data_IF_252863659567
#
_entry.id   IF_252863659567
#
_cell.length_a   1.000
_cell.length_b   1.000
_cell.length_c   1.000
_cell.angle_alpha   90.00
_cell.angle_beta   90.00
_cell.angle_gamma   90.00
#
_symmetry.space_group_name_H-M   'P 1'
#
loop_
_entity.id
_entity.type
_entity.pdbx_description
1 polymer ?
#
# COMPACT_ATOMS: atom_id res chain seq x y z
N UNK A 1 -16.82 -2.72 24.61
CA UNK A 1 -17.36 -4.46 23.82
C UNK A 1 -18.17 -3.77 22.82
N UNK A 2 -18.18 -4.16 21.50
CA UNK A 2 -19.38 -4.06 20.37
C UNK A 2 -20.93 -4.69 21.42
N UNK A 3 -21.73 -4.35 20.57
CA UNK A 3 -23.06 -4.19 20.87
C UNK A 3 -23.46 -6.19 20.84
N UNK A 4 -22.37 -7.06 19.82
CA UNK A 4 -22.67 -8.08 19.60
C UNK A 4 -21.22 -9.20 20.40
N UNK A 5 -20.91 -8.50 21.30
CA UNK A 5 -19.79 -9.32 22.40
C UNK A 5 -18.58 -9.51 21.64
N UNK A 6 -18.36 -9.05 19.86
CA UNK A 6 -16.93 -8.85 19.70
C UNK A 6 -15.96 -7.92 19.93
N UNK A 7 -14.91 -8.88 20.26
CA UNK A 7 -13.61 -8.16 20.89
C UNK A 7 -13.12 -6.57 20.05
N UNK A 8 -13.73 -5.67 20.02
CA UNK A 8 -13.26 -4.66 19.96
C UNK A 8 -11.94 -3.71 19.68
N UNK A 9 -10.70 -4.09 19.30
CA UNK A 9 -9.41 -3.61 19.55
C UNK A 9 -9.26 -2.43 18.60
N UNK A 10 -9.20 -1.16 19.31
CA UNK A 10 -8.82 -0.08 19.33
C UNK A 10 -7.53 0.65 19.61
N UNK A 11 -6.61 0.56 18.65
CA UNK A 11 -5.37 1.17 18.65
C UNK A 11 -5.47 2.72 18.41
N UNK A 12 -4.64 3.50 19.26
CA UNK A 12 -4.93 4.55 19.45
C UNK A 12 -3.93 5.02 18.64
N UNK A 13 -4.01 6.38 17.64
CA UNK A 13 -3.22 6.60 16.83
C UNK A 13 -3.05 8.41 16.92
N UNK A 14 -1.56 9.15 16.66
CA UNK A 14 -2.03 10.59 16.70
C UNK A 14 -1.87 11.39 17.92
N UNK A 15 -1.88 12.76 18.49
CA UNK A 15 -1.57 13.36 19.47
C UNK A 15 -1.28 12.23 20.54
N UNK A 16 -2.29 11.51 21.03
CA UNK A 16 -2.05 10.58 22.31
C UNK A 16 -1.07 9.70 22.42
N UNK A 17 -0.54 9.42 21.50
CA UNK A 17 1.04 9.09 21.36
C UNK A 17 2.03 9.60 22.08
N UNK A 18 1.87 10.77 22.04
CA UNK A 18 3.51 11.63 22.62
C UNK A 18 3.80 11.49 23.74
N UNK A 19 2.69 11.80 24.72
CA UNK A 19 2.75 12.13 26.27
C UNK A 19 1.61 11.28 27.03
N UNK A 20 1.58 10.48 26.93
CA UNK A 20 0.36 8.90 28.18
C UNK A 20 1.65 8.52 28.57
N UNK A 21 2.61 8.73 29.52
CA UNK A 21 2.88 7.26 30.64
C UNK A 21 1.76 6.47 31.25
N UNK A 22 0.73 7.23 31.01
CA UNK A 22 -0.11 6.51 31.83
C UNK A 22 -1.52 5.34 31.12
N UNK A 23 -0.94 5.13 29.58
CA UNK A 23 -1.26 4.18 28.69
C UNK A 23 -0.82 2.80 29.46
N UNK A 24 0.72 2.81 29.62
CA UNK A 24 0.98 2.02 30.82
C UNK A 24 0.83 0.60 30.78
N UNK A 25 -0.95 1.45 32.06
CA UNK A 25 -1.70 0.45 32.73
C UNK A 25 -2.56 -0.68 32.34
N UNK A 26 -2.23 -1.64 31.75
CA UNK A 26 -3.59 -2.67 31.68
C UNK A 26 -2.96 -3.26 30.47
N UNK A 27 -2.29 -3.38 29.32
CA UNK A 27 -1.71 -4.22 28.01
C UNK A 27 -0.33 -3.83 28.09
N UNK A 28 0.11 -5.31 28.01
CA UNK A 28 1.21 -5.12 27.11
C UNK A 28 1.51 -4.47 25.90
N UNK A 29 1.68 -3.30 26.18
CA UNK A 29 2.14 -2.59 24.80
C UNK A 29 3.33 -3.37 23.99
N UNK A 30 3.03 -4.36 23.06
CA UNK A 30 3.62 -4.82 22.15
C UNK A 30 4.05 -3.35 21.54
N UNK A 31 5.47 -3.38 20.96
CA UNK A 31 5.58 -1.86 20.41
C UNK A 31 4.86 -2.00 18.85
N UNK A 32 3.61 -1.86 18.91
CA UNK A 32 2.72 -1.60 17.48
C UNK A 32 3.66 -0.75 16.69
N UNK A 33 3.98 -1.15 16.00
CA UNK A 33 4.75 -0.39 14.76
C UNK A 33 3.24 0.11 13.84
N UNK A 34 2.90 1.59 13.92
CA UNK A 34 2.46 2.30 13.39
C UNK A 34 3.05 3.13 12.03
N UNK A 35 3.86 2.93 11.41
CA UNK A 35 4.65 4.03 9.98
C UNK A 35 3.78 3.23 8.98
N UNK A 36 3.39 4.62 8.45
CA UNK A 36 2.15 4.66 7.76
C UNK A 36 0.95 4.89 7.62
N UNK A 37 0.39 4.74 9.23
CA UNK A 37 -1.11 5.38 9.66
C UNK A 37 -1.15 6.97 9.67
N UNK A 38 0.04 7.77 10.01
CA UNK A 38 -0.25 9.29 9.89
C UNK A 38 0.00 9.88 8.24
N UNK A 39 0.31 9.13 7.67
CA UNK A 39 0.55 9.53 6.61
C UNK A 39 -1.23 9.11 5.74
N UNK A 40 -1.75 8.28 5.88
CA UNK A 40 -3.27 7.78 5.45
C UNK A 40 -3.89 8.34 5.99
N UNK A 41 -3.72 8.58 7.32
CA UNK A 41 -4.79 9.23 7.95
C UNK A 41 -5.09 11.01 7.83
N UNK A 42 -3.71 11.49 7.28
CA UNK A 42 -3.84 12.55 6.43
C UNK A 42 -4.43 13.38 5.33
N UNK A 43 -4.13 11.92 4.04
CA UNK A 43 -4.08 12.41 3.01
C UNK A 43 -4.43 10.76 2.22
N UNK A 44 -4.52 10.38 3.31
CA UNK A 44 -4.73 8.20 2.11
C UNK A 44 -7.10 7.96 2.29
N UNK A 45 -7.49 8.73 3.07
CA UNK A 45 -8.89 8.56 3.49
C UNK A 45 -9.60 9.36 2.43
N UNK A 46 -10.40 8.52 1.65
CA UNK A 46 -11.64 8.92 1.08
C UNK A 46 -12.95 8.50 1.63
N UNK A 47 -14.36 9.67 1.20
CA UNK A 47 -15.46 9.77 2.18
C UNK A 47 -15.87 8.89 0.85
N UNK A 48 -16.60 7.68 1.57
CA UNK A 48 -17.32 6.88 0.91
C UNK A 48 -18.89 6.81 1.44
N UNK A 49 -20.00 6.83 0.42
CA UNK A 49 -21.27 6.80 0.83
C UNK A 49 -21.60 5.46 0.93
N UNK A 50 -22.24 4.61 2.16
CA UNK A 50 -23.09 3.11 2.13
C UNK A 50 -23.73 3.30 3.13
N UNK A 51 -24.83 2.79 2.36
CA UNK A 51 -26.44 3.00 2.01
C UNK A 51 -26.69 4.71 2.34
N UNK A 52 -27.19 4.94 3.72
CA UNK A 52 -27.19 6.58 3.91
C UNK A 52 -26.11 6.99 4.84
N UNK A 53 -25.21 6.01 5.22
CA UNK A 53 -23.93 7.09 6.18
C UNK A 53 -22.91 7.03 5.34
N UNK A 54 -22.19 8.21 5.68
CA UNK A 54 -20.78 8.58 5.16
C UNK A 54 -19.80 8.19 5.80
N UNK A 55 -19.15 7.43 5.63
CA UNK A 55 -17.57 6.92 6.24
C UNK A 55 -16.39 6.90 5.74
N UNK A 56 -15.17 7.37 6.18
CA UNK A 56 -14.32 8.11 5.73
C UNK A 56 -13.21 6.53 5.72
N UNK A 57 -12.77 6.04 4.55
CA UNK A 57 -12.26 4.79 4.00
C UNK A 57 -10.80 4.74 3.62
N UNK A 58 -9.62 3.91 3.87
CA UNK A 58 -8.83 4.13 3.05
C UNK A 58 -8.77 3.99 1.71
N UNK A 59 -8.00 4.33 0.73
CA UNK A 59 -7.55 4.56 -0.96
C UNK A 59 -7.08 3.23 -1.00
N UNK A 60 -7.11 2.89 -2.27
CA UNK A 60 -6.59 1.50 -2.93
C UNK A 60 -5.33 1.93 -2.40
N UNK A 61 -4.69 2.98 -3.26
CA UNK A 61 -2.73 3.31 -2.80
C UNK A 61 -2.40 2.82 -1.28
N UNK A 62 -3.57 4.20 -0.25
CA UNK A 62 -3.13 3.53 1.46
C UNK A 62 -3.57 2.11 1.80
N UNK A 63 -4.51 1.27 1.43
CA UNK A 63 -4.55 -0.29 1.81
C UNK A 63 -3.11 -1.00 1.25
N UNK A 64 -2.58 -0.42 -0.09
CA UNK A 64 -1.56 -1.22 -0.43
C UNK A 64 0.13 -0.63 0.34
N UNK A 65 0.16 0.73 0.25
CA UNK A 65 1.00 0.95 1.53
C UNK A 65 1.18 0.35 2.94
N UNK A 66 -0.35 0.27 3.41
CA UNK A 66 -0.08 0.03 4.77
C UNK A 66 -0.25 -1.62 4.34
N UNK A 67 -0.22 -2.84 4.02
CA UNK A 67 -0.17 -4.12 3.18
C UNK A 67 1.54 -4.72 3.50
N UNK A 68 1.76 -3.34 2.43
CA UNK A 68 3.39 -3.79 2.28
C UNK A 68 4.24 -3.38 3.64
N UNK A 69 4.01 -2.72 4.64
CA UNK A 69 4.28 -2.61 5.97
C UNK A 69 4.37 -3.49 6.71
N UNK A 70 2.68 -4.03 6.80
CA UNK A 70 2.79 -5.17 7.73
C UNK A 70 2.94 -6.47 7.53
N UNK A 71 3.28 -6.65 6.13
CA UNK A 71 3.73 -7.41 5.67
C UNK A 71 5.30 -7.96 6.03
N UNK A 72 6.04 -6.68 5.76
CA UNK A 72 7.81 -6.91 6.37
C UNK A 72 7.30 -6.66 7.62
N UNK A 73 6.73 -5.93 8.58
CA UNK A 73 6.93 -6.08 9.62
C UNK A 73 6.74 -7.81 10.60
N UNK A 74 5.67 -8.63 9.60
CA UNK A 74 5.51 -10.36 10.50
C UNK A 74 5.15 -11.00 9.37
N UNK A 75 5.78 -11.30 8.21
CA UNK A 75 5.72 -12.17 6.82
C UNK A 75 5.23 -13.25 7.44
N UNK A 76 5.50 -13.46 8.43
CA UNK A 76 4.99 -15.54 9.02
C UNK A 76 3.54 -15.18 9.59
N UNK A 77 3.19 -13.83 9.96
CA UNK A 77 1.63 -13.92 10.47
C UNK A 77 0.85 -13.05 9.39
N UNK A 78 1.52 -12.86 8.00
CA UNK A 78 0.38 -12.08 7.28
C UNK A 78 0.49 -12.75 5.65
N UNK A 79 0.04 -13.84 6.05
CA UNK A 79 0.10 -14.71 4.59
C UNK A 79 -0.72 -14.45 3.50
N UNK A 80 -1.77 -13.53 3.84
CA UNK A 80 -2.66 -13.00 2.92
C UNK A 80 -2.12 -11.55 2.23
N UNK A 81 -1.51 -10.97 2.89
CA UNK A 81 -1.20 -9.64 2.75
C UNK A 81 -0.69 -9.58 0.66
N UNK A 82 0.42 -10.54 0.77
CA UNK A 82 0.75 -10.65 -0.98
C UNK A 82 -0.09 -11.17 -1.17
N UNK A 83 -1.31 -11.71 -1.30
CA UNK A 83 -2.32 -11.71 -2.44
C UNK A 83 -3.24 -10.92 -2.43
N UNK A 84 -3.39 -10.47 -1.21
CA UNK A 84 -4.43 -9.14 -1.46
C UNK A 84 -3.26 -8.10 -2.24
N UNK A 85 -2.17 -7.76 -2.33
CA UNK A 85 -1.19 -7.16 -2.76
C UNK A 85 -1.26 -7.32 -4.33
N UNK A 86 -1.18 -8.37 -4.29
CA UNK A 86 -1.17 -8.95 -5.94
C UNK A 86 -2.70 -8.76 -6.58
N UNK A 87 -3.29 -8.92 -5.84
CA UNK A 87 -5.09 -8.69 -6.27
C UNK A 87 -5.52 -7.58 -6.44
N UNK A 88 -5.24 -6.47 -6.01
CA UNK A 88 -5.01 -4.82 -6.30
C UNK A 88 -4.45 -4.83 -7.64
N UNK A 89 -2.87 -5.12 -7.62
CA UNK A 89 -1.85 -4.51 -8.87
C UNK A 89 -2.47 -5.17 -9.83
N UNK A 90 -3.11 -5.84 -10.11
CA UNK A 90 -4.07 -6.56 -11.21
C UNK A 90 -5.25 -5.59 -11.53
N UNK A 91 -6.06 -5.70 -10.38
CA UNK A 91 -7.16 -4.52 -10.60
C UNK A 91 -7.38 -3.90 -10.83
N UNK A 92 -6.19 -2.68 -9.95
CA UNK A 92 -6.21 -1.06 -9.97
C UNK A 92 -6.54 -0.73 -11.63
N UNK A 93 -5.97 -1.30 -12.68
CA UNK A 93 -6.06 -0.51 -13.62
C UNK A 93 -7.48 0.01 -14.24
N UNK A 94 -8.01 -1.23 -13.93
CA UNK A 94 -8.97 -1.43 -14.48
C UNK A 94 -10.35 -0.18 -13.45
N UNK A 95 -10.05 -0.60 -12.33
CA UNK A 95 -10.99 0.02 -11.15
C UNK A 95 -10.60 1.83 -11.30
N UNK A 96 -9.53 2.13 -11.53
CA UNK A 96 -8.95 3.35 -12.07
C UNK A 96 -8.77 4.18 -13.06
N UNK A 97 -9.48 3.24 -14.49
CA UNK A 97 -9.20 3.76 -15.73
C UNK A 97 -9.66 5.19 -15.84
N UNK A 98 -10.62 5.46 -15.03
CA UNK A 98 -11.01 7.03 -15.50
C UNK A 98 -9.81 7.92 -14.80
N UNK A 99 -9.50 7.65 -13.51
CA UNK A 99 -8.76 8.47 -13.37
C UNK A 99 -7.30 8.46 -14.25
N UNK A 100 -6.59 7.14 -14.52
CA UNK A 100 -5.83 6.89 -15.31
C UNK A 100 -5.77 7.95 -16.87
N UNK A 101 -6.94 7.66 -17.22
CA UNK A 101 -6.93 8.52 -18.15
C UNK A 101 -7.25 10.27 -18.14
N UNK A 102 -7.87 10.58 -16.96
CA UNK A 102 -7.83 12.25 -16.80
C UNK A 102 -6.44 12.65 -16.26
N UNK A 103 -5.65 12.20 -15.98
CA UNK A 103 -4.57 12.81 -14.80
C UNK A 103 -3.52 11.60 -15.50
N UNK A 104 -3.13 10.65 -16.44
CA UNK A 104 -1.93 10.14 -16.34
C UNK A 104 -1.89 9.77 -17.73
N UNK A 105 -2.33 10.46 -18.29
CA UNK A 105 -1.89 10.25 -20.33
C UNK A 105 -0.43 10.12 -20.52
N UNK A 106 0.14 10.98 -20.01
CA UNK A 106 1.46 11.65 -20.21
C UNK A 106 2.04 10.08 -20.00
N UNK A 107 2.10 9.43 -18.69
CA UNK A 107 2.92 8.17 -19.12
C UNK A 107 2.75 6.93 -20.27
N UNK A 108 1.41 7.05 -21.31
CA UNK A 108 1.69 6.35 -22.08
C UNK A 108 2.59 7.20 -23.56
N UNK A 109 2.54 8.34 -23.09
CA UNK A 109 3.43 9.15 -24.20
C UNK A 109 4.94 9.27 -24.06
N UNK A 110 5.53 8.98 -22.95
CA UNK A 110 6.68 8.74 -22.14
C UNK A 110 7.47 7.41 -22.40
N UNK A 111 5.97 6.23 -22.64
CA UNK A 111 6.53 5.21 -22.86
C UNK A 111 7.42 4.72 -24.01
N UNK A 112 8.23 4.45 -23.82
CA UNK A 112 9.55 3.75 -24.79
C UNK A 112 9.65 2.20 -24.84
N UNK A 113 9.16 1.77 -24.05
CA UNK A 113 8.65 0.08 -23.82
C UNK A 113 7.70 -0.99 -24.35
N UNK A 114 6.55 0.76 -24.94
CA UNK A 114 5.19 -0.29 -25.51
C UNK A 114 5.01 -1.44 -24.55
N UNK A 115 4.62 -0.96 -22.99
CA UNK A 115 4.30 -1.26 -21.40
C UNK A 115 2.72 -1.27 -22.13
N UNK A 116 2.18 -2.68 -21.95
CA UNK A 116 0.65 -2.70 -21.13
C UNK A 116 -0.28 -2.00 -20.55
N UNK A 117 -1.43 -1.46 -20.90
CA UNK A 117 -2.30 -0.91 -19.49
C UNK A 117 -2.28 -0.93 -18.71
N UNK A 118 -1.98 -2.41 -18.31
CA UNK A 118 -2.23 -3.03 -17.13
C UNK A 118 -0.97 -2.58 -16.55
N UNK A 119 0.65 -2.33 -16.81
CA UNK A 119 1.75 -1.99 -16.40
C UNK A 119 1.62 -0.77 -15.78
N UNK A 120 1.11 -0.16 -16.83
CA UNK A 120 0.72 1.49 -16.51
C UNK A 120 -0.52 1.59 -15.54
N UNK A 121 -1.15 1.09 -14.93
CA UNK A 121 -1.87 1.45 -13.91
C UNK A 121 -1.39 1.11 -12.89
N UNK A 122 -0.49 0.12 -12.54
CA UNK A 122 0.34 -0.41 -11.93
C UNK A 122 1.69 0.93 -11.65
N UNK A 123 2.35 1.27 -12.50
CA UNK A 123 2.76 2.43 -12.03
C UNK A 123 1.99 4.13 -11.89
N UNK A 124 0.88 4.39 -12.25
CA UNK A 124 -0.11 4.57 -11.74
C UNK A 124 -0.28 4.96 -10.10
N UNK A 125 -0.68 3.84 -9.87
CA UNK A 125 -0.54 2.84 -8.25
C UNK A 125 0.31 3.62 -7.67
N UNK A 126 1.58 3.76 -8.33
CA UNK A 126 3.07 3.61 -7.71
C UNK A 126 2.92 5.66 -7.65
N UNK A 127 2.61 5.97 -8.23
CA UNK A 127 2.71 7.90 -8.25
C UNK A 127 1.77 8.18 -7.08
N UNK A 128 0.02 7.50 -6.85
CA UNK A 128 -0.35 7.59 -6.01
C UNK A 128 -0.26 7.31 -4.55
N UNK A 129 0.93 6.52 -4.72
CA UNK A 129 1.23 6.14 -3.22
C UNK A 129 2.42 6.86 -3.09
N UNK A 130 3.03 7.79 -3.97
CA UNK A 130 4.50 8.78 -3.57
C UNK A 130 3.29 9.75 -2.96
N UNK A 131 2.42 10.59 -3.43
CA UNK A 131 1.82 11.25 -3.26
C UNK A 131 1.27 11.07 -1.37
N UNK A 132 1.36 9.89 -0.88
CA UNK A 132 1.03 9.70 0.30
C UNK A 132 2.08 9.83 1.48
N UNK A 133 3.36 9.57 0.34
CA UNK A 133 4.57 9.31 1.43
C UNK A 133 6.07 10.98 1.56
N UNK A 134 5.45 11.28 0.09
CA UNK A 134 6.22 12.49 -0.29
C UNK A 134 7.19 13.39 0.70
N UNK A 135 6.63 13.33 2.17
CA UNK A 135 6.84 14.22 3.08
C UNK A 135 7.93 13.52 3.75
N UNK A 136 7.40 12.46 4.16
CA UNK A 136 8.28 11.50 4.67
C UNK A 136 9.65 10.41 4.14
N UNK A 137 10.38 11.17 4.59
CA UNK A 137 11.95 10.25 3.66
C UNK A 137 12.12 9.01 4.21
N UNK A 138 12.07 8.88 5.64
CA UNK A 138 11.40 7.71 6.64
C UNK A 138 11.31 6.52 5.58
N UNK A 139 9.72 6.70 5.75
CA UNK A 139 9.04 5.89 5.17
C UNK A 139 8.68 5.58 3.73
N UNK A 140 9.55 6.51 2.95
CA UNK A 140 9.95 6.43 1.72
C UNK A 140 11.34 5.89 1.73
N UNK A 141 12.24 5.67 1.82
CA UNK A 141 13.19 4.98 2.23
C UNK A 141 13.01 3.24 2.54
N UNK A 142 12.25 3.05 3.54
CA UNK A 142 11.59 2.01 4.33
C UNK A 142 10.89 1.21 3.02
N UNK A 143 9.60 1.65 2.62
CA UNK A 143 8.89 1.12 1.27
C UNK A 143 10.17 0.85 -0.04
N UNK A 144 10.69 1.51 -0.29
CA UNK A 144 11.66 1.20 -1.50
C UNK A 144 12.59 0.22 -0.80
N UNK A 145 13.21 0.38 0.06
CA UNK A 145 13.66 -1.07 0.69
C UNK A 145 12.66 -2.14 0.41
N UNK A 146 11.43 -2.63 1.19
CA UNK A 146 10.64 -3.68 0.78
C UNK A 146 10.37 -4.16 -0.78
N UNK A 147 10.05 -3.23 -1.01
CA UNK A 147 9.75 -3.17 -2.96
C UNK A 147 11.17 -3.75 -3.73
N UNK A 148 12.77 -3.38 -3.25
CA UNK A 148 13.74 -3.71 -3.32
C UNK A 148 13.99 -5.86 -3.31
N UNK A 149 13.97 -5.77 -1.45
CA UNK A 149 13.88 -7.39 -1.17
C UNK A 149 12.82 -8.47 -2.04
N UNK A 150 11.59 -7.75 -2.20
CA UNK A 150 10.46 -8.24 -2.97
C UNK A 150 11.43 -8.75 -4.40
N UNK A 151 11.68 -7.78 -5.00
CA UNK A 151 12.22 -7.64 -6.92
C UNK A 151 13.17 -8.54 -6.39
N UNK A 152 14.26 -8.42 -5.65
CA UNK A 152 15.48 -9.67 -5.72
C UNK A 152 15.45 -10.68 -4.67
N UNK A 153 14.07 -11.08 -4.30
CA UNK A 153 14.07 -12.64 -3.76
C UNK A 153 14.48 -12.53 -2.51
N UNK A 154 15.02 -11.63 -2.04
CA UNK A 154 15.66 -11.77 -0.72
C UNK A 154 14.57 -11.76 0.23
N UNK A 155 13.12 -11.80 0.12
CA UNK A 155 11.71 -11.63 0.85
C UNK A 155 11.20 -12.67 -0.05
N UNK A 156 10.11 -13.36 0.64
CA UNK A 156 9.10 -14.04 -0.21
C UNK A 156 8.05 -13.40 -0.54
N UNK A 157 8.17 -12.30 -0.53
CA UNK A 157 6.45 -11.30 -0.89
C UNK A 157 6.26 -11.80 -2.46
N UNK A 158 7.36 -11.58 -3.53
CA UNK A 158 6.95 -11.74 -4.80
C UNK A 158 6.48 -13.33 -5.24
N UNK A 159 7.03 -14.35 -4.33
CA UNK A 159 6.54 -15.96 -4.23
C UNK A 159 5.08 -16.19 -3.67
N UNK A 160 5.01 -15.18 -2.85
CA UNK A 160 3.66 -15.42 -1.62
C UNK A 160 2.39 -14.85 -2.76
N UNK A 161 2.60 -13.76 -3.58
CA UNK A 161 1.64 -13.71 -4.75
C UNK A 161 1.72 -14.45 -5.70
N UNK A 162 2.01 -15.93 -6.21
CA UNK A 162 1.89 -16.65 -6.80
C UNK A 162 0.54 -17.27 -6.28
N UNK A 163 -0.58 -17.50 -6.95
CA UNK A 163 -2.11 -17.77 -6.78
C UNK A 163 -1.65 -19.49 -7.58
N UNK A 164 -1.53 -19.00 -9.24
CA UNK A 164 -2.15 -20.48 -9.61
C UNK A 164 -0.46 -20.57 -10.47
N UNK A 165 0.68 -21.37 -10.35
CA UNK A 165 1.83 -21.63 -11.36
C UNK A 165 1.88 -22.34 -12.57
N UNK A 166 0.58 -22.46 -12.97
CA UNK A 166 0.59 -22.95 -14.29
C UNK A 166 0.33 -21.37 -14.96
N UNK A 167 -0.34 -20.88 -14.29
CA UNK A 167 -0.15 -19.28 -15.24
C UNK A 167 -0.07 -17.97 -15.14
N UNK A 168 1.10 -18.25 -13.70
CA UNK A 168 1.67 -17.20 -13.00
C UNK A 168 2.88 -17.64 -12.68
N UNK A 169 4.11 -16.67 -12.90
CA UNK A 169 5.27 -16.85 -12.81
C UNK A 169 6.21 -15.75 -11.60
N UNK A 170 6.96 -16.29 -11.20
CA UNK A 170 7.99 -15.21 -10.35
C UNK A 170 8.51 -13.86 -10.94
N UNK A 171 9.06 -14.44 -12.17
CA UNK A 171 9.20 -13.21 -13.51
C UNK A 171 8.16 -12.12 -13.37
N UNK A 172 6.47 -12.54 -13.57
CA UNK A 172 5.87 -12.01 -13.54
C UNK A 172 5.63 -11.00 -12.60
N UNK A 173 5.67 -11.64 -11.37
CA UNK A 173 5.01 -10.72 -9.64
C UNK A 173 6.40 -9.73 -9.61
N UNK A 174 7.31 -10.02 -10.23
CA UNK A 174 8.52 -9.04 -9.43
C UNK A 174 8.84 -8.33 -10.52
N UNK A 175 8.20 -8.48 -11.89
CA UNK A 175 8.03 -7.16 -12.71
C UNK A 175 7.04 -6.63 -12.51
N UNK A 176 5.57 -6.49 -11.97
CA UNK A 176 4.93 -6.10 -11.35
C UNK A 176 5.39 -4.73 -10.35
N UNK A 177 5.79 -5.67 -9.23
CA UNK A 177 6.80 -4.78 -7.85
C UNK A 177 7.86 -3.93 -8.46
N UNK A 178 8.50 -4.05 -9.51
CA UNK A 178 9.56 -3.41 -10.62
C UNK A 178 8.36 -2.29 -10.61
N UNK A 179 7.59 -2.43 -11.58
CA UNK A 179 6.62 -1.13 -12.34
C UNK A 179 5.95 -0.24 -11.10
N UNK A 180 5.32 -0.69 -10.39
CA UNK A 180 4.55 0.06 -9.39
C UNK A 180 5.89 0.76 -7.92
N UNK A 181 7.33 -0.09 -8.24
CA UNK A 181 8.41 0.80 -7.54
C UNK A 181 8.70 2.02 -8.08
N UNK A 182 9.01 2.02 -9.95
CA UNK A 182 9.26 3.00 -10.75
C UNK A 182 8.40 4.11 -10.36
N UNK A 183 7.01 3.89 -10.64
CA UNK A 183 6.11 5.11 -9.99
C UNK A 183 5.99 5.65 -9.09
N UNK A 184 6.56 4.83 -7.84
CA UNK A 184 6.87 5.60 -6.23
C UNK A 184 7.70 6.46 -6.71
N UNK A 185 9.26 5.89 -7.44
CA UNK A 185 10.10 6.97 -7.68
C UNK A 185 10.15 8.37 -8.40
N UNK A 186 9.32 7.94 -9.73
CA UNK A 186 8.89 9.28 -10.25
C UNK A 186 8.14 10.06 -9.88
N UNK A 187 6.80 9.57 -9.44
CA UNK A 187 5.92 10.51 -8.13
C UNK A 187 6.85 11.15 -7.35
N UNK A 188 7.85 10.28 -6.66
CA UNK A 188 8.48 10.71 -5.25
C UNK A 188 9.25 12.45 -6.63
N UNK A 189 9.59 12.43 -7.40
CA UNK A 189 10.40 13.26 -8.15
C UNK A 189 9.47 14.43 -8.46
N UNK A 190 8.54 14.02 -8.75
CA UNK A 190 7.16 15.38 -9.08
C UNK A 190 6.85 15.54 -8.18
N UNK A 191 6.41 15.19 -6.94
CA UNK A 191 5.92 15.81 -5.38
C UNK A 191 7.29 15.88 -4.39
N UNK A 192 8.62 15.92 -4.98
CA UNK A 192 9.40 16.75 -3.79
C UNK A 192 10.02 18.19 -4.41
#
# INVERSE_FOLDING_TARGET
>A
MSPYGIPLDLLPFGEINENNEDAREGAAILSINLDGFPEVYTNGLILTEIENDKIMICSIPSVVLLKLIAYDDRPENRPNDPLDIDSILKHYPTIEMELIWAEYTFLYEEDKEDLSSELIGIKVLGYEISKLIHENKQLTHRLLSILDKAIDLSSDLAQQMIQDAETETIESKTNTLKKLKEGIQEGLKKYS
#
